data_IF_184874134962
#
_entry.id   IF_184874134962
#
_cell.length_a   1.000
_cell.length_b   1.000
_cell.length_c   1.000
_cell.angle_alpha   90.00
_cell.angle_beta   90.00
_cell.angle_gamma   90.00
#
_symmetry.space_group_name_H-M   'P 1'
#
loop_
_entity.id
_entity.type
_entity.pdbx_description
1 polymer ?
#
# COMPACT_ATOMS: atom_id res chain seq x y z
N UNK A 1 -1.26 17.99 9.53
CA UNK A 1 -0.94 17.17 10.53
C UNK A 1 0.21 16.54 10.81
N UNK A 2 0.80 15.51 9.03
CA UNK A 2 1.77 14.50 9.55
C UNK A 2 3.13 15.70 9.82
N UNK A 3 3.25 16.78 9.51
CA UNK A 3 4.42 17.95 10.23
C UNK A 3 4.83 17.65 11.28
N UNK A 4 3.48 18.05 12.05
CA UNK A 4 3.42 18.19 13.76
C UNK A 4 4.20 17.37 14.47
N UNK A 5 3.32 16.03 14.46
CA UNK A 5 3.81 14.65 14.64
C UNK A 5 5.09 14.27 14.92
N UNK A 6 5.83 14.19 13.34
CA UNK A 6 7.70 14.49 13.05
C UNK A 6 7.99 15.16 14.11
N UNK A 7 7.54 16.43 14.31
CA UNK A 7 8.72 17.27 15.21
C UNK A 7 8.68 17.08 16.67
N UNK A 8 7.82 16.06 16.49
CA UNK A 8 7.96 15.51 18.25
C UNK A 8 8.14 14.37 18.18
N UNK A 9 8.44 13.42 17.65
CA UNK A 9 9.30 12.80 17.70
C UNK A 9 10.72 12.90 17.48
N UNK A 10 11.08 13.71 16.44
CA UNK A 10 12.52 14.28 16.46
C UNK A 10 12.37 14.73 17.66
N UNK A 11 12.32 15.98 18.44
CA UNK A 11 12.13 16.50 20.03
C UNK A 11 12.24 15.11 21.10
N UNK A 12 11.54 14.72 21.04
CA UNK A 12 12.11 13.15 21.94
C UNK A 12 12.85 12.41 21.83
N UNK A 13 13.60 12.47 20.46
CA UNK A 13 14.69 11.82 20.45
C UNK A 13 15.42 12.88 21.05
N UNK A 14 15.57 13.77 20.25
CA UNK A 14 16.70 14.36 21.07
C UNK A 14 16.98 14.88 22.52
N UNK A 15 15.99 14.95 22.93
CA UNK A 15 15.70 15.52 24.63
C UNK A 15 15.95 14.07 25.00
N UNK A 16 16.04 12.62 24.39
CA UNK A 16 16.18 11.66 24.91
C UNK A 16 17.73 11.14 25.40
N UNK A 17 18.08 11.55 23.71
CA UNK A 17 19.55 11.24 23.62
C UNK A 17 20.52 12.72 24.75
N UNK A 18 20.05 13.65 24.82
CA UNK A 18 20.62 14.81 25.36
C UNK A 18 20.68 14.30 27.18
N UNK A 19 19.42 14.17 27.40
CA UNK A 19 19.40 13.24 28.94
C UNK A 19 20.04 12.52 29.19
N UNK A 20 20.37 11.25 28.35
CA UNK A 20 21.11 10.06 28.92
C UNK A 20 22.41 10.69 27.92
N UNK A 21 22.67 11.67 27.79
CA UNK A 21 24.20 12.06 27.48
C UNK A 21 25.12 12.73 28.93
N UNK A 22 24.36 13.47 29.67
CA UNK A 22 24.07 13.76 30.95
C UNK A 22 24.39 12.65 32.03
N UNK A 23 23.66 11.78 32.06
CA UNK A 23 23.28 10.74 32.85
C UNK A 23 24.58 9.47 32.94
N UNK A 24 25.06 9.23 31.73
CA UNK A 24 26.14 8.91 31.28
C UNK A 24 27.83 9.48 31.56
N UNK A 25 27.49 10.59 31.45
CA UNK A 25 29.15 11.69 32.30
C UNK A 25 29.66 10.77 33.25
N UNK A 26 31.26 10.24 32.98
CA UNK A 26 32.11 11.03 32.12
C UNK A 26 32.22 9.90 30.61
N UNK A 27 31.32 8.85 30.72
CA UNK A 27 31.43 8.26 29.61
C UNK A 27 30.63 8.85 28.62
N UNK A 28 30.60 9.44 27.96
CA UNK A 28 29.80 10.00 26.70
C UNK A 28 29.42 9.10 25.44
N UNK A 29 30.76 8.61 25.14
CA UNK A 29 30.46 7.50 24.13
C UNK A 29 29.57 6.58 24.26
N UNK A 30 28.76 5.93 25.46
CA UNK A 30 27.73 5.09 26.06
C UNK A 30 26.56 6.27 25.54
N UNK A 31 26.74 7.05 25.65
CA UNK A 31 25.31 8.15 25.59
C UNK A 31 24.91 8.34 23.75
N UNK A 32 26.23 8.34 23.09
CA UNK A 32 25.92 8.25 21.85
C UNK A 32 25.65 6.66 21.03
N UNK A 33 26.14 5.86 21.47
CA UNK A 33 25.42 4.53 21.04
C UNK A 33 24.15 4.14 21.34
N UNK A 34 23.72 4.80 22.60
CA UNK A 34 22.44 4.58 22.79
C UNK A 34 21.34 5.46 21.68
N UNK A 35 21.89 7.25 21.71
CA UNK A 35 21.07 7.66 20.70
C UNK A 35 20.90 7.03 19.67
N UNK A 36 22.51 6.41 19.04
CA UNK A 36 22.35 5.76 17.58
C UNK A 36 20.95 4.88 17.43
N UNK A 37 21.66 3.80 18.33
CA UNK A 37 20.35 2.54 18.36
C UNK A 37 18.84 2.89 18.69
N UNK A 38 18.71 3.64 19.58
CA UNK A 38 17.42 4.31 19.58
C UNK A 38 16.55 5.25 18.31
N UNK A 39 17.58 6.15 17.62
CA UNK A 39 16.91 6.72 16.51
C UNK A 39 17.25 5.28 15.25
N UNK A 40 17.89 4.59 14.86
CA UNK A 40 18.14 3.23 13.98
C UNK A 40 16.65 2.58 14.62
N UNK A 41 16.75 2.16 15.65
CA UNK A 41 15.32 1.43 15.90
C UNK A 41 14.01 2.32 15.49
N UNK A 42 13.79 3.53 16.03
CA UNK A 42 12.49 3.98 15.23
C UNK A 42 12.64 4.65 14.09
N UNK A 43 13.69 4.62 13.01
CA UNK A 43 13.47 4.55 11.73
C UNK A 43 13.09 3.50 11.24
N UNK A 44 13.81 2.01 11.50
CA UNK A 44 13.00 0.76 11.04
C UNK A 44 11.56 1.00 11.67
N UNK A 45 10.99 0.61 12.70
CA UNK A 45 9.73 0.77 12.96
C UNK A 45 8.71 1.33 12.00
N UNK A 46 9.59 2.72 11.65
CA UNK A 46 8.79 3.97 10.93
C UNK A 46 8.57 3.28 9.47
N UNK A 47 9.31 2.37 9.04
CA UNK A 47 9.67 2.02 7.95
C UNK A 47 9.13 0.73 7.66
N UNK A 48 8.32 -0.01 8.82
CA UNK A 48 7.68 -1.04 8.62
C UNK A 48 6.21 -0.57 8.35
N UNK A 49 5.76 -0.09 8.46
CA UNK A 49 4.29 0.50 8.33
C UNK A 49 4.09 1.67 7.61
N UNK A 50 4.19 1.47 6.12
CA UNK A 50 3.85 2.27 4.96
C UNK A 50 2.68 2.65 5.02
N UNK A 51 1.91 4.03 4.49
CA UNK A 51 0.78 4.06 4.23
C UNK A 51 -0.32 3.37 2.93
N UNK A 52 -0.98 2.81 4.08
CA UNK A 52 -1.53 1.56 2.53
C UNK A 52 -3.53 2.34 2.69
N UNK A 53 -3.86 2.99 1.58
CA UNK A 53 -4.80 3.97 1.15
C UNK A 53 -5.57 3.25 0.27
N UNK A 54 -7.05 3.22 0.71
CA UNK A 54 -7.85 3.42 -0.49
C UNK A 54 -8.27 4.13 -1.15
N UNK A 55 -8.42 4.52 -2.70
CA UNK A 55 -8.58 5.71 -3.20
C UNK A 55 -9.96 5.40 -3.66
N UNK A 56 -10.51 6.46 -3.51
CA UNK A 56 -12.22 6.74 -4.70
C UNK A 56 -12.06 8.44 -5.10
N UNK A 57 -12.99 8.50 -5.60
CA UNK A 57 -13.35 10.18 -6.64
C UNK A 57 -13.98 10.65 -5.98
N UNK A 58 -14.13 11.83 -6.04
CA UNK A 58 -15.38 12.88 -6.30
C UNK A 58 -16.13 12.59 -7.49
N UNK A 59 -17.33 12.30 -7.63
CA UNK A 59 -18.26 11.97 -8.88
C UNK A 59 -17.82 13.41 -10.03
N UNK A 60 -17.75 12.80 -11.16
CA UNK A 60 -17.07 13.47 -12.33
C UNK A 60 -15.72 13.86 -12.26
N UNK A 61 -15.16 13.52 -11.38
CA UNK A 61 -13.38 13.85 -11.26
C UNK A 61 -12.72 13.08 -11.43
N UNK A 62 -11.57 12.66 -11.80
CA UNK A 62 -10.78 11.67 -12.30
C UNK A 62 -9.43 11.63 -11.69
N UNK A 63 -9.38 12.97 -10.60
CA UNK A 63 -8.30 13.03 -9.53
C UNK A 63 -9.03 12.12 -8.21
N UNK A 64 -8.49 10.59 -7.88
CA UNK A 64 -8.12 9.76 -7.22
C UNK A 64 -7.46 10.17 -6.15
N UNK A 65 -8.29 10.22 -4.59
CA UNK A 65 -8.10 10.80 -3.86
C UNK A 65 -8.18 9.68 -2.73
N UNK A 66 -7.24 9.91 -0.79
CA UNK A 66 -7.72 9.25 -0.11
C UNK A 66 -9.31 8.80 0.43
N UNK A 67 -10.20 7.90 0.05
CA UNK A 67 -11.32 8.00 0.41
C UNK A 67 -11.61 8.27 1.90
N UNK A 68 -11.30 7.61 3.14
CA UNK A 68 -10.87 7.92 3.86
C UNK A 68 -11.14 9.95 4.59
N UNK A 69 -9.55 9.73 3.97
CA UNK A 69 -9.49 11.67 4.33
C UNK A 69 -10.93 12.57 3.77
N UNK A 70 -10.84 12.27 2.71
CA UNK A 70 -12.00 12.92 1.88
C UNK A 70 -13.58 12.91 1.96
N UNK A 71 -13.88 11.95 3.34
CA UNK A 71 -14.81 11.16 3.27
C UNK A 71 -16.03 10.83 2.02
N UNK A 72 -14.64 9.93 1.16
CA UNK A 72 -15.46 9.76 -0.14
C UNK A 72 -16.34 8.70 -0.44
N UNK A 73 -17.61 8.23 -0.72
CA UNK A 73 -18.04 7.06 -1.00
C UNK A 73 -16.94 5.97 -1.67
N UNK A 74 -16.98 4.85 -0.84
CA UNK A 74 -16.22 3.31 -1.36
C UNK A 74 -16.65 2.55 -2.08
N UNK A 75 -16.70 2.31 -3.53
CA UNK A 75 -17.16 0.95 -4.20
C UNK A 75 -16.76 -1.09 -3.21
N UNK A 76 -18.12 -1.28 -3.07
CA UNK A 76 -17.85 -2.50 -2.33
C UNK A 76 -17.47 -3.88 -3.48
N UNK A 77 -17.64 -3.78 -4.85
CA UNK A 77 -17.42 -4.34 -5.49
C UNK A 77 -15.70 -4.32 -6.29
N UNK A 78 -15.52 -3.06 -6.70
CA UNK A 78 -13.96 -3.09 -6.81
C UNK A 78 -13.45 -2.26 -5.90
N UNK A 79 -12.34 -2.59 -5.27
CA UNK A 79 -11.29 -1.35 -4.88
C UNK A 79 -10.08 -0.86 -5.43
N UNK A 80 -10.25 0.09 -5.19
CA UNK A 80 -8.51 0.71 -5.36
C UNK A 80 -7.86 1.27 -4.17
N UNK A 81 -6.75 0.29 -4.42
CA UNK A 81 -5.59 0.70 -3.17
C UNK A 81 -4.27 1.27 -3.59
N UNK A 82 -3.73 2.34 -2.85
CA UNK A 82 -2.85 2.74 -2.87
C UNK A 82 -1.38 2.42 -2.16
N UNK A 83 -0.67 1.93 -2.27
CA UNK A 83 0.68 1.44 -1.27
C UNK A 83 2.37 2.48 -1.39
N UNK A 84 2.47 2.99 -0.16
CA UNK A 84 3.16 4.09 -0.67
C UNK A 84 4.81 3.58 0.35
N UNK A 85 5.51 3.26 -0.48
CA UNK A 85 7.13 2.66 0.41
C UNK A 85 7.22 1.19 -0.63
N UNK A 86 8.57 1.08 -0.42
CA UNK A 86 9.17 -0.28 -0.83
C UNK A 86 8.35 -1.40 0.01
N UNK A 87 8.53 -2.15 -1.18
CA UNK A 87 8.31 -3.89 -0.22
C UNK A 87 9.12 -4.71 -0.16
N UNK A 88 9.24 -4.90 1.16
CA UNK A 88 10.86 -5.75 1.23
C UNK A 88 10.27 -6.60 2.73
N UNK A 89 11.00 -7.63 3.20
CA UNK A 89 11.12 -8.69 4.11
C UNK A 89 10.36 -8.02 5.68
N UNK A 90 10.40 -6.48 5.49
CA UNK A 90 9.86 -6.35 7.31
C UNK A 90 8.71 -6.19 7.68
N UNK A 91 8.00 -5.35 5.85
CA UNK A 91 6.60 -4.42 5.74
C UNK A 91 5.96 -5.52 5.12
N UNK A 92 6.31 -6.86 4.70
CA UNK A 92 5.26 -7.69 3.46
C UNK A 92 4.40 -8.15 3.91
N UNK A 93 4.51 -8.40 5.40
CA UNK A 93 3.19 -9.14 6.13
C UNK A 93 2.52 -7.77 6.72
N UNK A 94 2.70 -6.38 6.84
CA UNK A 94 1.47 -5.79 7.02
C UNK A 94 1.06 -5.03 5.53
N UNK A 95 1.67 -5.24 4.79
CA UNK A 95 0.85 -5.39 3.19
C UNK A 95 -0.19 -6.51 2.74
N UNK A 96 0.20 -7.35 3.40
CA UNK A 96 -0.85 -8.85 3.59
C UNK A 96 -2.10 -8.54 4.34
N UNK A 97 -1.59 -8.35 5.60
CA UNK A 97 -2.89 -8.14 6.24
C UNK A 97 -3.79 -6.92 6.32
N UNK A 98 -2.93 -5.94 5.92
CA UNK A 98 -4.19 -4.76 5.11
C UNK A 98 -4.90 -5.36 3.91
N UNK A 99 -4.48 -5.96 3.14
CA UNK A 99 -4.83 -6.97 1.89
C UNK A 99 -6.20 -7.59 2.56
N UNK A 100 -6.03 -8.31 3.17
CA UNK A 100 -6.89 -9.06 3.81
C UNK A 100 -8.14 -8.82 4.64
N UNK A 101 -7.52 -7.74 5.37
CA UNK A 101 -8.23 -7.00 6.09
C UNK A 101 -9.50 -6.39 5.45
N UNK A 102 -8.88 -5.44 3.96
CA UNK A 102 -9.89 -4.89 3.25
C UNK A 102 -10.91 -6.12 2.70
N UNK A 103 -10.54 -7.22 2.50
CA UNK A 103 -11.43 -8.28 1.86
C UNK A 103 -12.72 -8.85 3.06
N UNK A 104 -12.18 -8.75 3.84
CA UNK A 104 -12.58 -9.21 5.14
C UNK A 104 -14.03 -7.94 5.44
N UNK A 105 -13.20 -6.93 5.63
CA UNK A 105 -14.21 -5.39 5.71
C UNK A 105 -15.46 -5.83 4.81
N UNK A 106 -15.12 -6.07 3.92
CA UNK A 106 -16.36 -5.97 2.27
C UNK A 106 -17.06 -7.62 2.31
N UNK A 107 -17.37 -8.04 2.97
CA UNK A 107 -17.99 -9.52 2.99
C UNK A 107 -18.59 -9.71 2.34
N UNK A 108 -17.53 -10.39 1.21
CA UNK A 108 -17.62 -10.57 -0.09
C UNK A 108 -18.50 -10.64 -1.02
N UNK A 109 -18.54 -9.25 -0.99
CA UNK A 109 -19.18 -8.33 -2.36
C UNK A 109 -17.87 -7.92 -3.46
N UNK A 110 -16.71 -8.07 -2.62
CA UNK A 110 -15.14 -8.11 -3.56
C UNK A 110 -14.82 -9.11 -4.33
N UNK A 111 -15.28 -8.00 -5.46
CA UNK A 111 -14.78 -9.26 -6.68
C UNK A 111 -12.89 -8.80 -7.36
N UNK A 112 -12.70 -7.47 -7.07
CA UNK A 112 -11.40 -7.23 -7.66
C UNK A 112 -10.89 -6.01 -6.87
N UNK A 113 -9.57 -5.78 -6.68
CA UNK A 113 -8.54 -5.37 -5.91
C UNK A 113 -7.76 -4.54 -7.15
N UNK A 114 -7.57 -3.18 -7.48
CA UNK A 114 -6.35 -2.84 -8.12
C UNK A 114 -5.43 -2.17 -7.23
N UNK A 115 -4.47 -2.55 -7.28
CA UNK A 115 -2.99 -2.20 -6.54
C UNK A 115 -2.17 -1.12 -6.89
N UNK A 116 -2.62 0.55 -6.81
CA UNK A 116 -1.72 1.43 -7.31
C UNK A 116 -0.28 0.97 -7.04
N UNK A 117 0.68 0.45 -7.70
CA UNK A 117 2.12 0.23 -7.96
C UNK A 117 2.94 1.78 -7.67
N UNK A 118 2.42 3.41 -8.08
CA UNK A 118 3.32 3.89 -8.44
C UNK A 118 3.86 4.39 -6.87
N UNK A 119 3.41 3.92 -5.76
CA UNK A 119 4.27 4.49 -4.37
C UNK A 119 4.95 3.01 -4.22
N UNK A 120 5.00 2.31 -4.98
CA UNK A 120 6.43 0.64 -4.19
C UNK A 120 7.68 1.17 -5.49
N UNK A 121 8.77 1.59 -4.82
CA UNK A 121 9.97 2.30 -5.75
C UNK A 121 11.11 1.15 -5.80
N UNK A 122 10.60 0.23 -4.75
CA UNK A 122 11.61 -1.19 -4.56
C UNK A 122 10.90 -2.48 -4.20
N UNK A 123 10.96 -3.50 -4.85
CA UNK A 123 10.54 -4.61 -4.15
C UNK A 123 11.59 -5.76 -4.17
N UNK A 124 11.67 -6.43 -2.97
CA UNK A 124 12.91 -7.18 -2.72
C UNK A 124 12.15 -8.72 -3.01
N UNK A 125 12.94 -10.23 -2.82
CA UNK A 125 12.53 -11.62 -3.19
C UNK A 125 11.50 -11.76 -2.06
N UNK A 126 11.57 -11.41 -0.97
CA UNK A 126 10.49 -11.72 0.27
C UNK A 126 9.28 -10.89 -0.57
N UNK A 127 9.39 -9.56 -0.66
CA UNK A 127 7.87 -8.73 -1.23
C UNK A 127 7.65 -9.80 -2.33
N UNK A 128 8.22 -9.85 -3.00
CA UNK A 128 7.64 -10.71 -4.35
C UNK A 128 6.75 -12.20 -4.27
N UNK A 129 7.60 -12.71 -3.34
CA UNK A 129 6.85 -14.20 -2.68
C UNK A 129 5.63 -13.97 -1.83
N UNK A 130 5.48 -12.87 -1.18
CA UNK A 130 4.35 -12.46 -0.39
C UNK A 130 3.29 -11.92 -1.50
N UNK A 131 3.85 -11.20 -2.54
CA UNK A 131 2.52 -10.84 -3.67
C UNK A 131 2.14 -12.30 -4.76
N UNK A 132 3.24 -12.93 -4.68
CA UNK A 132 2.78 -14.54 -5.24
C UNK A 132 1.87 -15.18 -4.14
N UNK A 133 1.90 -15.31 -3.39
CA UNK A 133 0.79 -15.93 -2.75
C UNK A 133 -0.40 -15.76 -2.12
N UNK A 134 -0.50 -13.78 -1.95
CA UNK A 134 -1.47 -13.07 -1.83
C UNK A 134 -2.58 -13.28 -3.19
N UNK A 135 -1.46 -13.37 -4.26
CA UNK A 135 -2.63 -13.39 -5.59
C UNK A 135 -3.88 -15.13 -5.26
N UNK A 136 -2.64 -15.95 -4.95
CA UNK A 136 -3.73 -17.40 -4.72
C UNK A 136 -4.88 -17.45 -3.83
N UNK A 137 -4.06 -16.96 -2.34
CA UNK A 137 -5.55 -16.68 -1.36
C UNK A 137 -6.30 -15.91 -1.99
N UNK A 138 -6.29 -14.72 -2.46
CA UNK A 138 -7.09 -13.69 -2.96
C UNK A 138 -8.22 -14.45 -4.08
N UNK A 139 -7.26 -15.13 -5.33
CA UNK A 139 -8.03 -16.10 -5.86
C UNK A 139 -9.23 -16.76 -5.33
N UNK A 140 -8.17 -17.68 -4.60
CA UNK A 140 -9.34 -18.81 -3.75
C UNK A 140 -10.47 -18.34 -3.00
N UNK A 141 -10.53 -16.55 -2.18
CA UNK A 141 -11.18 -16.48 -2.33
C UNK A 141 -12.49 -15.81 -3.11
N UNK A 142 -12.24 -15.74 -4.33
CA UNK A 142 -12.86 -15.13 -5.41
C UNK A 142 -13.03 -13.66 -5.24
N UNK A 143 -11.46 -13.29 -5.13
CA UNK A 143 -11.21 -12.43 -5.41
C UNK A 143 -10.17 -11.98 -6.35
N UNK A 144 -10.45 -11.35 -7.34
CA UNK A 144 -9.06 -10.87 -8.24
C UNK A 144 -8.13 -9.94 -7.89
N UNK A 145 -6.87 -9.75 -7.95
CA UNK A 145 -5.85 -8.29 -7.93
C UNK A 145 -5.70 -7.95 -9.43
N UNK A 146 -5.34 -6.81 -9.62
CA UNK A 146 -4.86 -6.42 -10.65
C UNK A 146 -3.86 -5.33 -10.46
N UNK A 147 -2.41 -5.15 -11.22
CA UNK A 147 -1.88 -4.45 -10.75
C UNK A 147 -1.90 -3.01 -11.73
N UNK A 148 -1.53 -2.07 -11.34
CA UNK A 148 -1.41 -0.84 -12.45
C UNK A 148 -0.30 0.42 -11.82
N UNK A 149 0.53 1.01 -12.68
CA UNK A 149 1.29 2.19 -12.43
C UNK A 149 2.50 1.66 -11.99
N UNK A 150 3.24 0.05 -12.69
CA UNK A 150 4.20 -0.25 -12.60
C UNK A 150 5.28 0.25 -12.74
N UNK A 151 5.31 1.29 -13.17
CA UNK A 151 6.74 2.03 -13.64
C UNK A 151 7.75 1.60 -12.73
N UNK A 152 8.01 2.16 -11.34
CA UNK A 152 9.32 1.47 -10.90
C UNK A 152 9.66 0.51 -10.58
N UNK A 153 9.34 -0.36 -10.71
CA UNK A 153 9.12 -1.80 -10.70
C UNK A 153 9.04 -3.36 -11.47
N UNK A 154 8.47 -2.44 -12.67
CA UNK A 154 8.16 -3.18 -14.08
C UNK A 154 9.43 -4.39 -14.19
N UNK A 155 10.48 -3.48 -14.27
CA UNK A 155 11.92 -4.28 -14.70
C UNK A 155 12.19 -5.37 -13.46
N UNK A 156 11.82 -5.59 -12.44
CA UNK A 156 11.96 -5.98 -11.32
C UNK A 156 11.21 -7.27 -11.67
N UNK A 157 9.59 -7.24 -11.51
CA UNK A 157 8.79 -7.93 -12.03
C UNK A 157 8.89 -9.03 -13.04
N UNK A 158 9.47 -8.89 -14.24
CA UNK A 158 9.42 -8.68 -15.21
C UNK A 158 10.60 -9.84 -15.96
N UNK A 159 11.97 -9.17 -15.13
CA UNK A 159 13.54 -10.13 -14.75
C UNK A 159 12.94 -11.45 -13.35
N UNK A 160 12.66 -11.92 -12.89
CA UNK A 160 11.94 -12.24 -11.85
C UNK A 160 11.14 -13.69 -12.49
N UNK A 161 10.82 -13.22 -13.24
CA UNK A 161 9.62 -14.18 -14.03
C UNK A 161 8.25 -13.80 -13.49
N UNK A 162 8.02 -13.21 -12.35
CA UNK A 162 6.45 -12.91 -11.71
C UNK A 162 5.54 -12.61 -12.31
N UNK A 163 5.55 -11.75 -13.67
CA UNK A 163 4.53 -11.01 -14.90
C UNK A 163 4.29 -12.55 -15.80
N UNK A 164 5.15 -13.36 -16.02
CA UNK A 164 4.87 -14.53 -16.87
C UNK A 164 4.18 -15.64 -16.12
N UNK A 165 4.79 -16.00 -14.60
CA UNK A 165 4.09 -16.94 -13.98
C UNK A 165 2.29 -16.48 -13.29
N UNK A 166 2.07 -15.25 -13.10
CA UNK A 166 0.74 -14.55 -12.99
C UNK A 166 -0.09 -14.41 -13.94
N UNK A 167 0.41 -13.87 -15.17
CA UNK A 167 -0.42 -13.24 -16.32
C UNK A 167 0.06 -12.16 -16.45
N UNK A 168 0.14 -11.66 -17.85
CA UNK A 168 0.48 -10.73 -18.62
C UNK A 168 -0.93 -9.23 -18.19
N UNK A 169 -1.99 -10.22 -18.22
CA UNK A 169 -2.71 -9.40 -18.48
C UNK A 169 -3.89 -8.81 -16.95
N UNK A 170 -3.04 -9.17 -16.04
CA UNK A 170 -3.05 -8.58 -14.94
C UNK A 170 -2.31 -7.00 -14.71
N UNK A 171 -1.68 -6.65 -15.53
CA UNK A 171 -0.95 -5.36 -15.00
C UNK A 171 -1.71 -4.34 -16.04
N UNK A 172 -1.24 -3.51 -15.60
CA UNK A 172 -2.62 -2.22 -16.74
C UNK A 172 -1.32 -0.91 -16.56
N UNK A 173 -0.92 -0.18 -17.49
CA UNK A 173 -0.64 1.17 -17.25
C UNK A 173 -0.74 2.28 -16.23
N UNK A 174 -2.42 2.04 -16.77
CA UNK A 174 -3.71 3.42 -15.94
C UNK A 174 -4.68 2.57 -14.77
N UNK A 175 -4.76 2.87 -13.91
CA UNK A 175 -5.61 2.53 -12.43
C UNK A 175 -7.48 2.30 -13.78
N UNK A 176 -7.11 3.30 -14.29
CA UNK A 176 -8.83 3.68 -15.26
C UNK A 176 -9.05 1.98 -16.15
N UNK A 177 -8.07 1.81 -16.88
CA UNK A 177 -7.89 0.85 -17.88
C UNK A 177 -8.04 -0.65 -16.85
N UNK A 178 -7.24 -0.92 -16.03
CA UNK A 178 -7.40 -1.86 -14.60
C UNK A 178 -9.41 -1.59 -14.19
N UNK A 179 -9.85 -0.83 -13.83
CA UNK A 179 -11.23 -0.49 -13.56
C UNK A 179 -12.04 -0.73 -14.61
N UNK A 180 -12.12 -0.59 -15.74
CA UNK A 180 -12.53 -0.72 -17.30
C UNK A 180 -12.79 -2.43 -17.45
N UNK A 181 -11.17 -3.12 -17.28
CA UNK A 181 -11.34 -4.66 -17.36
C UNK A 181 -12.40 -5.04 -16.12
N UNK A 182 -11.97 -4.62 -15.05
CA UNK A 182 -12.84 -5.41 -13.56
C UNK A 182 -14.20 -5.22 -14.07
N UNK A 183 -15.07 -3.97 -14.43
CA UNK A 183 -16.38 -3.79 -14.76
C UNK A 183 -16.72 -4.80 -15.77
N UNK A 184 -16.14 -4.57 -17.04
CA UNK A 184 -16.25 -5.49 -18.07
C UNK A 184 -16.39 -7.01 -17.86
N UNK A 185 -15.40 -7.84 -17.30
CA UNK A 185 -15.44 -8.83 -16.67
C UNK A 185 -16.73 -9.58 -15.32
N UNK A 186 -17.31 -8.10 -15.03
CA UNK A 186 -17.79 -8.65 -14.41
C UNK A 186 -19.21 -8.66 -14.32
N UNK A 187 -19.62 -7.42 -15.35
CA UNK A 187 -21.11 -8.06 -16.31
C UNK A 187 -21.99 -7.17 -15.77
N UNK A 188 -22.14 -6.68 -14.97
CA UNK A 188 -22.79 -6.39 -13.69
C UNK A 188 -23.22 -4.65 -14.26
N UNK A 189 -24.10 -3.98 -14.77
CA UNK A 189 -24.14 -2.90 -15.91
C UNK A 189 -24.87 -2.08 -14.17
N UNK A 190 -25.47 -2.77 -13.02
CA UNK A 190 -26.79 -2.30 -11.95
C UNK A 190 -25.48 -1.66 -11.35
N UNK A 191 -24.83 -2.92 -10.63
CA UNK A 191 -23.76 -2.22 -9.90
C UNK A 191 -22.42 -1.13 -9.90
N UNK A 192 -22.40 -1.47 -11.55
CA UNK A 192 -21.29 -0.27 -12.18
C UNK A 192 -21.97 0.93 -11.98
N UNK A 193 -23.74 1.01 -12.48
CA UNK A 193 -24.01 2.31 -12.63
C UNK A 193 -23.94 2.72 -10.85
N UNK A 194 -24.35 1.62 -9.52
CA UNK A 194 -24.68 2.41 -8.64
C UNK A 194 -22.93 2.92 -7.84
N UNK A 195 -21.94 2.31 -8.48
CA UNK A 195 -20.56 2.64 -8.02
C UNK A 195 -20.25 4.21 -8.13
N UNK A 196 -19.79 4.54 -7.13
CA UNK A 196 -18.81 6.07 -6.93
C UNK A 196 -17.85 6.39 -8.30
N UNK A 197 -17.11 5.00 -8.75
CA UNK A 197 -16.32 5.30 -9.94
C UNK A 197 -17.11 5.19 -11.29
N UNK A 198 -18.02 5.24 -11.60
CA UNK A 198 -19.15 5.06 -12.61
C UNK A 198 -18.80 5.99 -13.75
N UNK A 199 -18.14 7.12 -13.66
CA UNK A 199 -17.64 8.02 -14.76
C UNK A 199 -16.60 7.95 -15.04
N UNK A 200 -15.89 6.82 -14.39
CA UNK A 200 -14.00 6.50 -14.88
C UNK A 200 -14.32 5.09 -16.15
N UNK A 201 -16.27 4.63 -15.90
CA UNK A 201 -16.23 3.16 -16.66
C UNK A 201 -15.82 3.43 -18.01
N UNK A 202 -17.21 4.74 -17.68
CA UNK A 202 -17.78 4.74 -19.86
C UNK A 202 -16.72 4.92 -20.45
#
# INVERSE_FOLDING_TARGET
>A
MASSFERIERAIVAVTAFVLTILFAPHLENGIVIGVILSLGLFLFRTMEPRFTELSTHDGSTMFMNALDNDLNRCEVVSIVKYSGSLYFANAGYFEDRMLKLIADKHHCLKYIIVDMAGINQIDASGEEMLSGLLDRCSAAGVEILFARMEGIEKVLIRSGFSDKHGKDRFYERRTDALRYAWKELGDEEAASKSPLKHLIS
#
